data_IF_933466320864
#
_entry.id   IF_933466320864
#
_cell.length_a   1.000
_cell.length_b   1.000
_cell.length_c   1.000
_cell.angle_alpha   90.00
_cell.angle_beta   90.00
_cell.angle_gamma   90.00
#
_symmetry.space_group_name_H-M   'P 1'
#
loop_
_entity.id
_entity.type
_entity.pdbx_description
1 polymer ?
#
# COMPACT_ATOMS: atom_id res chain seq x y z
N UNK A 1 21.77 -8.41 0.53
CA UNK A 1 19.54 -8.20 -0.01
C UNK A 1 20.34 -7.52 -1.19
N UNK A 2 19.32 -7.49 -2.27
CA UNK A 2 19.52 -6.70 -3.31
C UNK A 2 18.29 -5.48 -2.97
N UNK A 3 17.39 -5.73 -2.22
CA UNK A 3 16.08 -4.43 -1.88
C UNK A 3 16.85 -3.99 -0.50
N UNK A 4 16.61 -2.64 -0.06
CA UNK A 4 16.27 -1.50 0.48
C UNK A 4 15.02 -1.79 1.17
N UNK A 5 15.42 -1.97 2.57
CA UNK A 5 14.09 -1.85 3.54
C UNK A 5 13.43 -0.33 3.73
N UNK A 6 12.12 -0.24 4.07
CA UNK A 6 11.59 0.96 3.68
C UNK A 6 12.39 1.99 4.92
N UNK A 7 12.66 3.43 4.35
CA UNK A 7 13.63 4.06 6.17
C UNK A 7 12.68 5.33 6.35
N UNK A 8 12.33 5.65 7.36
CA UNK A 8 11.71 6.99 7.92
C UNK A 8 13.13 7.72 7.84
N UNK A 9 12.55 8.82 7.65
CA UNK A 9 13.52 10.81 7.94
C UNK A 9 13.08 11.69 8.30
N UNK A 10 14.01 12.01 9.35
CA UNK A 10 13.29 13.29 9.86
C UNK A 10 14.23 14.49 8.98
N UNK A 11 13.12 15.17 8.25
CA UNK A 11 14.09 16.37 6.98
C UNK A 11 14.09 17.15 7.72
N UNK A 12 14.01 17.83 9.21
CA UNK A 12 14.87 18.92 9.84
C UNK A 12 16.02 18.62 10.14
N UNK A 13 16.03 16.81 10.72
CA UNK A 13 17.61 17.01 10.93
C UNK A 13 18.54 16.16 10.38
N UNK A 14 17.48 16.35 9.69
CA UNK A 14 18.24 14.99 7.74
C UNK A 14 19.35 13.97 8.14
N UNK A 15 18.22 13.12 9.21
CA UNK A 15 19.14 12.18 9.70
C UNK A 15 17.96 10.80 9.40
N UNK A 16 18.27 9.47 9.17
CA UNK A 16 17.17 8.36 9.11
C UNK A 16 17.08 8.21 10.59
N UNK A 17 15.93 8.03 10.88
CA UNK A 17 15.27 7.67 12.25
C UNK A 17 15.19 6.48 12.70
N UNK A 18 14.71 5.88 11.49
CA UNK A 18 14.27 4.60 11.76
C UNK A 18 14.65 3.27 10.40
N UNK A 19 14.09 2.42 10.36
CA UNK A 19 13.60 1.24 9.03
C UNK A 19 12.71 0.72 9.85
N UNK A 20 11.66 0.17 8.36
CA UNK A 20 10.50 -0.67 8.89
C UNK A 20 11.13 -1.68 8.66
N UNK A 21 10.43 -2.89 9.52
CA UNK A 21 10.62 -4.44 9.47
C UNK A 21 9.64 -5.01 8.82
N UNK A 22 10.01 -5.30 7.31
CA UNK A 22 9.04 -5.69 6.19
C UNK A 22 9.84 -7.06 5.33
N UNK A 23 9.05 -7.82 5.84
CA UNK A 23 9.41 -9.31 4.87
C UNK A 23 9.56 -9.01 3.25
N UNK A 24 10.96 -8.27 2.49
CA UNK A 24 10.69 -7.86 1.17
C UNK A 24 11.46 -9.29 1.00
N UNK A 25 9.88 -9.23 -0.13
CA UNK A 25 10.00 -10.40 -1.28
C UNK A 25 10.16 -9.43 -2.65
N UNK A 26 10.17 -8.65 -2.87
CA UNK A 26 10.38 -7.88 -4.21
C UNK A 26 10.60 -6.46 -4.06
N UNK A 27 10.36 -5.32 -5.05
CA UNK A 27 10.59 -4.15 -4.88
C UNK A 27 9.38 -3.81 -4.37
N UNK A 28 9.26 -2.37 -3.81
CA UNK A 28 8.57 -1.77 -3.00
C UNK A 28 8.57 -0.37 -4.50
N UNK A 29 7.14 -0.44 -5.40
CA UNK A 29 6.60 0.23 -6.27
C UNK A 29 6.26 1.52 -5.97
N UNK A 30 5.54 0.85 -5.05
CA UNK A 30 4.62 2.90 -4.75
C UNK A 30 4.33 2.59 -3.04
N UNK A 31 3.84 3.86 -2.41
CA UNK A 31 3.38 3.49 -0.74
C UNK A 31 2.26 4.56 -0.82
N UNK A 32 1.70 4.64 0.37
CA UNK A 32 0.71 5.43 0.85
C UNK A 32 0.55 5.62 2.25
N UNK A 33 0.13 7.07 2.93
CA UNK A 33 0.42 7.16 4.53
C UNK A 33 -0.60 7.27 5.00
N UNK A 34 -1.57 6.86 5.71
CA UNK A 34 -2.46 7.01 6.43
C UNK A 34 -3.09 8.29 7.21
N UNK A 35 -3.39 9.37 7.13
CA UNK A 35 -3.67 10.84 7.87
C UNK A 35 -3.10 10.69 9.48
N UNK A 36 -3.80 9.68 10.00
CA UNK A 36 -3.56 9.65 11.37
C UNK A 36 -2.44 9.26 11.39
N UNK A 37 -1.84 9.16 10.47
CA UNK A 37 0.39 8.75 10.94
C UNK A 37 0.48 7.41 11.62
N UNK A 38 -0.69 6.51 11.83
CA UNK A 38 -0.44 5.24 12.10
C UNK A 38 0.02 4.11 11.37
N UNK A 39 -0.29 4.15 10.02
CA UNK A 39 0.26 3.25 9.02
C UNK A 39 0.46 3.21 7.43
N UNK A 40 1.38 2.97 7.20
CA UNK A 40 2.16 3.00 5.80
C UNK A 40 1.86 1.93 5.39
N UNK A 41 0.80 2.11 4.20
CA UNK A 41 1.05 1.12 2.93
C UNK A 41 1.57 0.91 1.97
N UNK A 42 2.45 0.25 1.36
CA UNK A 42 3.33 -0.24 0.54
C UNK A 42 2.51 -1.00 -0.59
N UNK A 43 3.06 -1.15 -1.85
CA UNK A 43 2.59 -2.31 -2.60
C UNK A 43 4.28 -2.47 -3.43
N UNK A 44 4.17 -4.18 -3.42
CA UNK A 44 5.39 -4.61 -4.72
C UNK A 44 4.53 -5.40 -5.64
N UNK A 45 4.87 -5.87 -6.24
CA UNK A 45 4.41 -6.59 -7.64
C UNK A 45 3.17 -7.14 -7.32
N UNK A 46 3.18 -7.73 -6.53
CA UNK A 46 2.43 -8.68 -5.82
C UNK A 46 1.45 -8.55 -4.92
N UNK A 47 2.07 -8.01 -3.89
CA UNK A 47 0.78 -7.71 -2.53
C UNK A 47 0.87 -6.08 -2.05
N UNK A 48 -0.47 -6.12 -1.32
CA UNK A 48 -0.60 -5.02 -0.29
C UNK A 48 0.23 -5.13 0.73
N UNK A 49 1.28 -4.56 1.50
CA UNK A 49 2.02 -4.65 2.48
C UNK A 49 1.57 -3.38 3.61
N UNK A 50 1.40 -3.90 4.99
CA UNK A 50 1.06 -2.92 5.74
C UNK A 50 1.85 -2.93 7.11
N UNK A 51 2.49 -1.59 7.39
CA UNK A 51 2.61 -1.47 8.30
C UNK A 51 2.84 -0.08 9.78
N UNK A 52 2.71 -0.34 11.01
CA UNK A 52 2.11 0.26 11.87
C UNK A 52 3.90 0.97 11.81
N UNK A 53 3.24 2.35 12.08
CA UNK A 53 4.55 3.26 12.25
C UNK A 53 5.09 3.87 13.73
N UNK A 54 4.01 3.00 14.75
CA UNK A 54 4.77 3.15 16.28
C UNK A 54 5.38 1.99 16.29
N UNK A 55 5.01 0.94 15.90
CA UNK A 55 6.06 -0.75 16.47
C UNK A 55 7.19 -0.44 15.14
N UNK A 56 7.01 0.15 14.02
CA UNK A 56 7.97 0.14 13.05
C UNK A 56 7.74 -1.56 12.27
N UNK A 57 6.84 -2.30 12.28
CA UNK A 57 6.55 -3.93 11.63
C UNK A 57 5.43 -3.73 11.07
N UNK A 58 5.86 -4.83 10.20
CA UNK A 58 4.54 -5.43 9.35
C UNK A 58 3.67 -5.79 10.32
N UNK A 59 2.60 -5.44 9.98
CA UNK A 59 1.07 -6.00 10.63
C UNK A 59 0.24 -7.01 9.63
N UNK A 60 0.77 -6.53 8.11
CA UNK A 60 -0.73 -7.24 7.21
C UNK A 60 0.14 -7.06 5.66
N UNK A 61 0.34 -8.51 5.60
CA UNK A 61 0.39 -8.67 3.91
C UNK A 61 -0.61 -9.51 3.22
N UNK A 62 -0.97 -8.86 2.09
CA UNK A 62 -2.02 -9.31 1.47
C UNK A 62 -1.35 -9.78 -0.23
N UNK A 63 -1.10 -10.58 -0.56
CA UNK A 63 -0.88 -11.53 -1.95
C UNK A 63 -2.11 -11.38 -2.19
N UNK A 64 -2.09 -11.16 -3.89
CA UNK A 64 -2.85 -11.28 -5.10
C UNK A 64 -1.94 -11.66 -6.15
N UNK A 65 -2.30 -13.27 -6.14
CA UNK A 65 -0.98 -14.20 -7.04
C UNK A 65 -1.14 -13.33 -8.38
N UNK A 66 -0.83 -13.90 -9.45
CA UNK A 66 -0.97 -13.25 -10.65
C UNK A 66 -1.33 -11.71 -10.98
N UNK A 67 -1.06 -10.66 -10.40
CA UNK A 67 -1.65 -9.48 -10.51
C UNK A 67 -0.40 -8.31 -10.29
N UNK A 68 -0.16 -7.84 -11.25
CA UNK A 68 0.77 -6.65 -11.22
C UNK A 68 0.45 -4.86 -9.98
N UNK A 69 0.31 -5.00 -8.97
CA UNK A 69 -0.18 -3.86 -8.29
C UNK A 69 0.85 -2.39 -9.21
N UNK A 70 0.73 -1.26 -9.68
CA UNK A 70 1.11 0.16 -10.08
C UNK A 70 0.98 0.90 -8.94
N UNK A 71 -0.36 1.35 -8.38
CA UNK A 71 -0.87 2.28 -7.37
C UNK A 71 -1.88 2.22 -6.62
N UNK A 72 -1.28 2.74 -5.29
CA UNK A 72 -1.99 2.31 -4.09
C UNK A 72 -2.48 3.95 -3.43
N UNK A 73 -3.85 4.19 -2.65
CA UNK A 73 -4.27 5.10 -2.38
C UNK A 73 -5.34 4.68 -1.14
N UNK A 74 -5.16 5.50 -0.10
CA UNK A 74 -6.19 5.89 1.09
C UNK A 74 -7.21 6.43 1.07
N UNK A 75 -8.44 5.73 1.78
CA UNK A 75 -9.41 6.96 2.09
C UNK A 75 -9.21 7.81 3.27
N UNK A 76 -9.65 9.13 2.94
CA UNK A 76 -9.44 10.14 4.08
C UNK A 76 -9.60 9.97 5.40
N UNK A 77 -10.59 8.96 5.28
CA UNK A 77 -11.09 8.38 6.88
C UNK A 77 -10.64 7.41 7.60
N UNK A 78 -9.11 6.88 6.40
CA UNK A 78 -8.30 5.87 7.02
C UNK A 78 -9.01 4.49 7.20
N UNK A 79 -10.37 4.23 6.90
CA UNK A 79 -10.68 3.10 6.55
C UNK A 79 -10.61 2.02 5.70
N UNK A 80 -10.06 2.36 4.11
CA UNK A 80 -10.29 1.92 3.71
C UNK A 80 -8.92 2.43 2.75
N UNK A 81 -8.13 1.11 1.73
CA UNK A 81 -7.34 0.79 1.13
C UNK A 81 -7.50 0.71 -0.12
N UNK A 82 -6.92 1.23 -1.51
CA UNK A 82 -7.50 1.04 -2.77
C UNK A 82 -6.12 0.77 -3.84
N UNK A 83 -6.07 0.22 -4.69
CA UNK A 83 -5.34 -0.70 -5.37
C UNK A 83 -5.48 -0.80 -6.91
N UNK A 84 -4.69 -0.76 -7.52
CA UNK A 84 -5.37 -1.06 -9.08
C UNK A 84 -3.52 -1.44 -9.49
N UNK A 85 -4.05 -2.29 -10.69
CA UNK A 85 -2.93 -2.92 -11.49
C UNK A 85 -2.95 -3.29 -12.70
N UNK A 86 -2.64 -4.56 -13.01
CA UNK A 86 -2.98 -4.52 -14.75
C UNK A 86 -3.73 -5.38 -15.43
N UNK A 87 -4.14 -5.82 -14.45
CA UNK A 87 -5.88 -6.70 -14.68
C UNK A 87 -7.16 -6.13 -14.85
N UNK A 88 -6.90 -4.80 -14.50
CA UNK A 88 -7.85 -3.22 -15.07
C UNK A 88 -8.40 -3.80 -13.77
N UNK A 89 -8.22 -4.02 -12.47
CA UNK A 89 -9.80 -4.58 -11.22
C UNK A 89 -8.65 -3.18 -10.45
N UNK A 90 -9.81 -2.26 -9.39
CA UNK A 90 -9.48 -1.75 -8.34
C UNK A 90 -10.26 -2.94 -7.28
N UNK A 91 -9.12 -2.75 -6.46
CA UNK A 91 -9.25 -3.52 -5.65
C UNK A 91 -9.50 -2.79 -3.71
N UNK A 92 -10.10 -2.97 -2.81
CA UNK A 92 -10.64 -2.10 -1.78
C UNK A 92 -10.55 -3.07 -0.60
N UNK A 93 -9.56 -2.69 0.43
CA UNK A 93 -9.11 -3.27 1.37
C UNK A 93 -10.30 -2.55 2.88
N UNK A 94 -10.53 -2.82 3.73
CA UNK A 94 -10.77 -2.11 5.02
C UNK A 94 -9.58 -2.54 6.02
N UNK A 95 -9.37 -1.20 6.15
CA UNK A 95 -8.21 -1.22 6.84
C UNK A 95 -8.55 -1.40 8.74
N UNK A 96 -8.23 -2.14 9.54
CA UNK A 96 -8.72 -2.42 10.73
C UNK A 96 -8.54 -3.95 10.96
N UNK A 97 -8.55 -4.41 12.16
CA UNK A 97 -8.44 -5.73 12.88
C UNK A 97 -9.97 -6.22 12.82
N UNK A 98 -10.51 -6.90 11.91
CA UNK A 98 -9.79 -7.89 10.97
C UNK A 98 -9.71 -6.88 9.15
N UNK A 99 -8.53 -7.32 9.21
CA UNK A 99 -8.08 -6.91 7.53
C UNK A 99 -9.03 -7.79 6.31
N UNK A 100 -9.71 -6.97 5.81
CA UNK A 100 -9.87 -7.94 4.72
C UNK A 100 -10.49 -7.22 3.29
N UNK A 101 -10.78 -8.11 2.49
CA UNK A 101 -11.00 -7.62 1.00
C UNK A 101 -12.81 -6.87 1.00
N UNK A 102 -13.11 -5.78 1.10
CA UNK A 102 -13.91 -5.00 1.20
C UNK A 102 -14.57 -5.45 -0.47
N UNK A 103 -14.25 -5.04 -1.83
CA UNK A 103 -14.74 -5.19 -2.84
C UNK A 103 -13.51 -5.27 -3.94
N UNK A 104 -13.88 -6.11 -4.70
CA UNK A 104 -13.73 -6.36 -6.24
C UNK A 104 -14.07 -5.28 -7.24
N UNK A 105 -13.79 -4.28 -7.66
CA UNK A 105 -14.18 -3.64 -9.10
C UNK A 105 -13.45 -3.95 -10.25
N UNK A 106 -14.31 -4.64 -10.97
CA UNK A 106 -13.34 -4.89 -12.48
C UNK A 106 -13.92 -3.08 -13.17
N UNK A 107 -12.79 -2.90 -14.04
CA UNK A 107 -12.96 -1.79 -14.97
C UNK A 107 -13.74 -2.34 -16.14
N UNK A 108 -13.57 -3.78 -16.84
CA UNK A 108 -13.66 -3.91 -18.01
C UNK A 108 -15.00 -3.37 -18.83
N UNK A 109 -14.07 -2.32 -19.59
CA UNK A 109 -14.28 -1.74 -20.95
C UNK A 109 -13.11 -1.24 -21.59
N UNK A 110 -12.06 -1.88 -22.09
CA UNK A 110 -11.04 -2.40 -21.94
C UNK A 110 -9.87 -0.70 -22.04
N UNK A 111 -10.16 -0.40 -20.65
CA UNK A 111 -9.62 0.36 -20.22
C UNK A 111 -7.67 0.28 -19.90
N UNK A 112 -7.54 -1.01 -20.22
CA UNK A 112 -5.94 -1.21 -19.82
C UNK A 112 -5.68 -0.76 -18.46
N UNK A 113 -4.41 -0.99 -18.54
CA UNK A 113 -4.11 -1.31 -16.48
C UNK A 113 -4.11 0.41 -15.88
N UNK A 114 -4.44 -0.12 -15.09
CA UNK A 114 -4.65 0.90 -13.70
C UNK A 114 -3.31 1.52 -13.17
N UNK A 115 -3.04 2.70 -13.84
CA UNK A 115 -1.51 3.41 -13.44
C UNK A 115 -1.66 4.39 -12.45
N UNK A 116 -2.46 4.95 -12.13
CA UNK A 116 -2.96 5.89 -10.71
C UNK A 116 -3.90 5.72 -10.30
N UNK A 117 -4.14 6.21 -9.28
CA UNK A 117 -5.82 6.57 -8.60
C UNK A 117 -5.37 7.62 -7.57
N UNK A 118 -6.58 8.23 -7.10
CA UNK A 118 -6.57 9.56 -6.15
C UNK A 118 -8.20 9.32 -5.39
N UNK A 119 -8.34 9.12 -4.18
CA UNK A 119 -9.42 9.18 -3.29
C UNK A 119 -10.09 10.77 -3.41
N UNK A 120 -11.12 11.47 -3.25
CA UNK A 120 -11.63 12.89 -3.11
C UNK A 120 -12.24 12.70 -1.74
N UNK A 121 -11.79 14.10 -1.12
CA UNK A 121 -11.70 13.90 0.17
C UNK A 121 -13.17 14.08 1.09
N UNK A 122 -14.54 13.94 0.03
CA UNK A 122 -15.63 13.98 0.41
C UNK A 122 -16.10 15.77 0.78
#
# INVERSE_FOLDING_TARGET
>A
SFFKAPAIWDLQARTRVAVLEVSQQGLILNLAVAPALRHVVMIDACSVIVCDLATRTQVARHTLPGFGLFCVALTPDSRYVVAGGADSCIRVWHLGPPWYVAATIDCDEGLGSISSLAVSPG
#
